data_IF_064287288097
#
_entry.id   IF_064287288097
#
_cell.length_a   1.000
_cell.length_b   1.000
_cell.length_c   1.000
_cell.angle_alpha   90.00
_cell.angle_beta   90.00
_cell.angle_gamma   90.00
#
_symmetry.space_group_name_H-M   'P 1'
#
loop_
_entity.id
_entity.type
_entity.pdbx_description
1 polymer ?
#
# COMPACT_ATOMS: atom_id res chain seq x y z
N UNK A 1 0.92 -1.87 16.08
CA UNK A 1 0.83 -0.83 15.67
C UNK A 1 -0.87 -0.26 15.43
N UNK A 2 -1.26 -0.78 13.76
CA UNK A 2 -2.80 -0.43 14.05
C UNK A 2 -3.92 -0.52 14.71
N UNK A 3 -3.26 -2.21 15.35
CA UNK A 3 -4.34 -2.11 16.80
C UNK A 3 -4.43 -1.72 17.32
N UNK A 4 -2.96 -0.88 17.78
CA UNK A 4 -3.29 0.79 19.14
C UNK A 4 -3.98 1.69 18.53
N UNK A 5 -3.74 1.93 17.46
CA UNK A 5 -4.21 3.16 16.85
C UNK A 5 -5.97 3.05 16.98
N UNK A 6 -6.59 1.90 16.45
CA UNK A 6 -7.71 1.60 16.70
C UNK A 6 -8.31 1.53 18.02
N UNK A 7 -7.38 0.97 18.57
CA UNK A 7 -7.74 1.18 20.52
C UNK A 7 -7.49 2.48 21.06
N UNK A 8 -7.34 3.49 20.28
CA UNK A 8 -7.01 4.95 21.18
C UNK A 8 -7.57 5.83 19.97
N UNK A 9 -9.12 5.50 19.12
CA UNK A 9 -9.73 5.93 18.17
C UNK A 9 -8.53 7.15 17.47
N UNK A 10 -7.18 6.84 17.17
CA UNK A 10 -6.76 7.58 15.97
C UNK A 10 -6.27 6.89 14.55
N UNK A 11 -7.22 5.99 14.48
CA UNK A 11 -6.79 5.36 13.07
C UNK A 11 -7.29 6.28 12.20
N UNK A 12 -8.40 6.77 11.99
CA UNK A 12 -8.93 6.98 11.04
C UNK A 12 -8.11 8.38 10.49
N UNK A 13 -7.40 9.86 12.01
CA UNK A 13 -6.70 10.38 11.09
C UNK A 13 -5.32 9.98 10.80
N UNK A 14 -4.79 8.89 11.39
CA UNK A 14 -3.65 7.95 11.05
C UNK A 14 -3.52 7.87 9.09
N UNK A 15 -4.93 7.21 8.70
CA UNK A 15 -5.56 7.02 7.59
C UNK A 15 -5.15 8.03 6.52
N UNK A 16 -5.84 9.06 7.15
CA UNK A 16 -6.13 10.55 6.42
C UNK A 16 -4.94 11.32 5.81
N UNK A 17 -3.82 11.20 6.69
CA UNK A 17 -2.48 11.33 6.71
C UNK A 17 -1.93 10.98 5.79
N UNK A 18 -1.94 9.42 5.77
CA UNK A 18 -1.65 8.77 4.77
C UNK A 18 -2.14 8.91 3.03
N UNK A 19 -3.03 9.22 3.18
CA UNK A 19 -3.83 9.54 1.91
C UNK A 19 -3.24 11.16 1.54
N UNK A 20 -3.00 12.14 2.48
CA UNK A 20 -2.79 13.69 2.23
C UNK A 20 -1.09 13.67 1.71
N UNK A 21 -0.08 12.47 2.37
CA UNK A 21 0.75 12.31 2.10
C UNK A 21 1.29 11.03 0.22
N UNK A 22 0.25 10.78 0.02
CA UNK A 22 0.30 10.19 -1.44
C UNK A 22 0.97 10.62 -2.33
N UNK A 23 2.08 11.16 -2.77
CA UNK A 23 2.92 11.17 -3.98
C UNK A 23 2.94 10.33 -5.23
N UNK A 24 2.18 10.73 -6.19
CA UNK A 24 2.01 9.71 -7.48
C UNK A 24 3.56 9.16 -7.94
N UNK A 25 4.49 9.79 -7.55
CA UNK A 25 6.02 9.17 -8.04
C UNK A 25 6.59 8.08 -7.40
N UNK A 26 5.71 7.40 -6.13
CA UNK A 26 6.23 6.85 -4.75
C UNK A 26 5.70 5.05 -5.84
N UNK A 27 4.69 5.80 -6.86
CA UNK A 27 4.00 4.31 -7.14
C UNK A 27 5.25 3.55 -8.00
N UNK A 28 6.13 4.22 -8.42
CA UNK A 28 7.16 3.52 -9.29
C UNK A 28 8.47 2.54 -7.96
N UNK A 29 8.53 2.76 -7.05
CA UNK A 29 8.67 2.43 -6.18
C UNK A 29 8.49 0.85 -5.25
N UNK A 30 6.82 1.13 -5.77
CA UNK A 30 6.02 -0.08 -4.58
C UNK A 30 6.57 -1.36 -4.72
N UNK A 31 6.47 -1.81 -4.03
CA UNK A 31 7.05 -3.59 -4.24
C UNK A 31 6.30 -4.25 -5.20
N UNK A 32 4.42 -4.00 -4.64
CA UNK A 32 3.73 -5.29 -5.39
C UNK A 32 3.91 -4.98 -6.86
N UNK A 33 4.73 -3.93 -7.68
CA UNK A 33 4.97 -3.48 -8.83
C UNK A 33 6.13 -4.71 -9.33
N UNK A 34 7.15 -5.31 -8.52
CA UNK A 34 8.31 -6.10 -9.13
C UNK A 34 8.76 -7.04 -8.81
N UNK A 35 7.86 -7.78 -7.53
CA UNK A 35 8.03 -8.76 -6.62
C UNK A 35 6.52 -9.12 -6.34
N UNK A 36 6.32 -10.79 -6.37
CA UNK A 36 4.86 -11.50 -5.74
C UNK A 36 5.30 -12.08 -4.08
N UNK A 37 4.59 -12.05 -3.89
CA UNK A 37 4.44 -12.89 -2.43
C UNK A 37 3.88 -13.98 -3.02
N UNK A 38 4.52 -15.30 -1.65
CA UNK A 38 4.09 -16.91 -2.57
C UNK A 38 4.01 -17.48 -0.91
N UNK A 39 2.34 -17.67 -0.75
CA UNK A 39 2.53 -18.52 0.63
C UNK A 39 3.03 -20.19 0.66
N UNK A 40 3.05 -20.62 2.13
CA UNK A 40 3.66 -22.11 2.07
C UNK A 40 2.71 -22.65 1.00
N UNK A 41 1.73 -22.99 0.39
CA UNK A 41 0.54 -23.66 -0.06
C UNK A 41 1.16 -23.73 -1.81
N UNK A 42 1.63 -22.41 -1.99
CA UNK A 42 1.67 -21.65 -3.65
C UNK A 42 0.94 -21.02 -3.80
N UNK A 43 -0.39 -20.63 -3.07
CA UNK A 43 -0.94 -19.22 -3.95
C UNK A 43 -0.07 -18.52 -3.98
N UNK A 44 -0.48 -17.13 -4.97
CA UNK A 44 0.39 -16.55 -5.08
C UNK A 44 -0.87 -14.72 -4.81
N UNK A 45 0.05 -13.95 -4.58
CA UNK A 45 -0.33 -12.88 -3.92
C UNK A 45 0.76 -11.14 -4.90
N UNK A 46 0.07 -10.14 -4.37
CA UNK A 46 0.65 -9.04 -5.10
C UNK A 46 1.85 -8.23 -4.72
N UNK A 47 2.14 -8.73 -3.03
CA UNK A 47 2.56 -8.55 -2.01
C UNK A 47 2.30 -9.07 -1.11
N UNK A 48 3.24 -9.29 -0.04
CA UNK A 48 3.47 -9.61 1.29
C UNK A 48 2.18 -9.30 2.41
N UNK A 49 1.58 -7.87 2.22
CA UNK A 49 0.67 -7.45 3.26
C UNK A 49 -0.64 -7.98 2.38
N UNK A 50 -0.91 -8.19 1.14
CA UNK A 50 -1.95 -8.42 0.18
C UNK A 50 -2.10 -9.91 1.04
N UNK A 51 -0.42 -10.88 1.26
CA UNK A 51 -0.73 -12.36 1.77
C UNK A 51 -1.20 -12.21 3.24
N UNK A 52 -0.86 -10.99 3.97
CA UNK A 52 -1.17 -11.26 5.04
C UNK A 52 -2.73 -10.97 5.56
N UNK A 53 -3.83 -9.65 4.81
CA UNK A 53 -4.62 -9.96 4.50
C UNK A 53 -5.77 -10.82 3.61
N UNK A 54 -5.35 -12.09 3.14
CA UNK A 54 -5.83 -13.13 2.60
C UNK A 54 -6.33 -12.65 1.31
N UNK A 55 -5.92 -11.88 0.39
CA UNK A 55 -6.00 -10.65 -1.04
C UNK A 55 -5.25 -11.42 -1.69
N UNK A 56 -5.61 -12.55 -2.41
CA UNK A 56 -5.10 -13.28 -3.78
C UNK A 56 -4.81 -12.63 -4.62
N UNK A 57 -3.91 -12.98 -5.28
CA UNK A 57 -3.37 -12.01 -6.69
C UNK A 57 -4.62 -12.58 -7.77
N UNK A 58 -5.49 -11.27 -8.29
CA UNK A 58 -6.36 -11.62 -9.06
C UNK A 58 -5.79 -11.76 -10.72
N UNK A 59 -6.65 -12.68 -11.23
CA UNK A 59 -6.09 -12.78 -12.73
C UNK A 59 -7.70 -13.08 -13.56
N UNK A 60 -7.87 -11.91 -14.12
CA UNK A 60 -8.86 -12.19 -15.51
C UNK A 60 -10.36 -12.19 -14.72
N UNK A 61 -11.12 -12.30 -14.88
CA UNK A 61 -12.52 -12.31 -14.16
C UNK A 61 -12.87 -13.47 -13.54
N UNK A 62 -12.46 -14.67 -13.13
CA UNK A 62 -12.66 -15.87 -12.29
C UNK A 62 -12.60 -16.12 -11.02
N UNK A 63 -11.96 -14.73 -10.73
CA UNK A 63 -11.87 -14.73 -8.45
C UNK A 63 -11.13 -15.61 -8.60
N UNK A 64 -10.51 -16.81 -8.95
CA UNK A 64 -10.18 -17.91 -8.15
C UNK A 64 -8.58 -17.52 -7.77
N UNK A 65 -8.09 -17.74 -6.74
CA UNK A 65 -7.07 -18.16 -6.15
C UNK A 65 -5.95 -18.89 -6.80
N UNK A 66 -4.83 -18.14 -7.65
CA UNK A 66 -3.97 -18.39 -8.66
C UNK A 66 -2.31 -19.43 -7.89
N UNK A 67 -2.47 -20.85 -8.17
CA UNK A 67 -1.20 -20.99 -7.54
C UNK A 67 -0.13 -20.76 -8.57
N UNK A 68 1.08 -20.52 -7.74
CA UNK A 68 2.72 -20.43 -8.69
C UNK A 68 2.72 -21.22 -9.75
N UNK A 69 2.43 -22.52 -9.81
CA UNK A 69 2.44 -24.05 -10.89
C UNK A 69 1.60 -23.24 -12.28
N UNK A 70 -0.01 -22.25 -11.88
CA UNK A 70 -0.34 -22.10 -13.39
C UNK A 70 0.03 -20.47 -13.66
N UNK A 71 0.74 -20.27 -13.19
CA UNK A 71 1.45 -18.74 -13.73
C UNK A 71 2.71 -18.72 -14.14
N UNK A 72 2.90 -20.16 -14.18
CA UNK A 72 4.69 -20.31 -15.21
C UNK A 72 4.60 -19.51 -16.20
N UNK A 73 3.50 -20.07 -17.15
CA UNK A 73 3.36 -19.24 -18.91
C UNK A 73 2.71 -18.16 -18.90
N UNK A 74 2.27 -17.40 -17.83
CA UNK A 74 1.34 -16.69 -17.43
C UNK A 74 1.80 -15.03 -17.76
N UNK A 75 1.97 -14.02 -18.76
CA UNK A 75 2.18 -12.93 -18.62
C UNK A 75 1.89 -12.03 -17.60
N UNK A 76 2.16 -11.33 -16.58
CA UNK A 76 1.30 -10.43 -15.59
C UNK A 76 1.47 -9.73 -15.80
N UNK A 77 2.41 -8.53 -17.26
CA UNK A 77 2.72 -7.32 -17.53
C UNK A 77 1.42 -6.80 -17.19
N UNK A 78 1.56 -5.59 -16.60
CA UNK A 78 0.16 -5.04 -16.72
C UNK A 78 -1.47 -5.33 -16.11
N UNK A 79 -0.98 -6.51 -15.15
CA UNK A 79 -2.67 -6.86 -14.71
C UNK A 79 -2.50 -6.33 -13.68
N UNK A 80 -3.71 -5.88 -13.03
CA UNK A 80 -4.45 -5.07 -12.09
C UNK A 80 -3.74 -5.36 -10.64
N UNK A 81 -2.70 -4.51 -9.73
CA UNK A 81 -2.90 -5.03 -8.29
C UNK A 81 -3.96 -4.96 -8.00
N UNK A 82 -4.64 -5.97 -6.90
CA UNK A 82 -4.86 -5.76 -5.55
C UNK A 82 -5.19 -4.59 -4.86
N UNK A 83 -5.70 -3.82 -4.66
CA UNK A 83 -5.38 -2.14 -3.63
C UNK A 83 -6.42 -2.30 -2.68
N UNK A 84 -6.15 -1.86 -1.56
CA UNK A 84 -6.91 -1.31 -0.64
C UNK A 84 -5.91 -0.42 0.65
N UNK A 85 -6.65 0.28 1.63
CA UNK A 85 -5.99 1.18 2.36
C UNK A 85 -5.05 1.11 2.97
N UNK A 86 -4.29 -0.07 3.13
CA UNK A 86 -3.30 -0.52 3.26
C UNK A 86 -1.52 0.00 2.64
N UNK A 87 -2.31 -0.08 0.83
CA UNK A 87 -1.25 0.75 0.13
C UNK A 87 -1.20 1.93 0.29
N UNK A 88 -1.58 2.95 0.80
CA UNK A 88 -0.90 4.19 1.39
C UNK A 88 0.07 4.20 2.09
N UNK A 89 0.04 3.19 3.04
CA UNK A 89 0.87 2.94 3.44
C UNK A 89 2.21 2.58 3.00
N UNK A 90 2.62 1.95 1.87
CA UNK A 90 3.44 1.95 1.15
C UNK A 90 3.88 2.83 0.13
N UNK A 91 2.85 3.90 -0.25
CA UNK A 91 3.12 4.90 -1.04
C UNK A 91 3.22 6.00 -0.25
N UNK A 92 2.81 6.51 0.81
CA UNK A 92 3.05 7.90 1.53
C UNK A 92 4.50 8.07 1.58
N UNK A 93 4.94 9.20 1.46
CA UNK A 93 6.58 9.19 1.19
C UNK A 93 6.68 9.94 2.60
N UNK A 94 5.87 9.99 3.23
CA UNK A 94 6.06 10.68 4.97
C UNK A 94 4.97 9.99 5.54
N UNK A 95 5.69 9.45 7.22
CA UNK A 95 4.43 9.37 7.55
C UNK A 95 3.73 7.87 7.88
N UNK A 96 4.42 6.99 6.68
CA UNK A 96 4.27 5.71 7.19
C UNK A 96 5.55 5.44 7.53
N UNK A 97 5.04 4.05 8.69
CA UNK A 97 5.98 3.66 9.51
C UNK A 97 7.23 3.09 8.81
N UNK A 98 7.49 3.11 7.67
CA UNK A 98 8.57 2.96 6.92
C UNK A 98 8.76 3.68 6.23
N UNK A 99 8.30 5.24 5.65
CA UNK A 99 8.58 5.80 4.85
C UNK A 99 9.55 7.35 5.02
N UNK A 100 9.80 7.14 6.29
CA UNK A 100 9.97 8.28 7.32
C UNK A 100 8.92 9.17 8.34
N UNK A 101 9.91 9.74 9.27
CA UNK A 101 8.81 10.87 10.00
C UNK A 101 8.18 11.98 9.13
N UNK A 102 7.29 12.41 9.75
CA UNK A 102 6.34 13.87 9.31
C UNK A 102 7.49 14.81 10.30
N UNK A 103 7.56 15.47 8.97
CA UNK A 103 8.27 17.15 9.48
C UNK A 103 7.29 17.82 9.93
N UNK A 104 7.28 17.98 11.69
CA UNK A 104 6.47 18.83 12.06
C UNK A 104 6.52 20.01 12.27
N UNK A 105 5.94 20.40 10.66
CA UNK A 105 6.04 21.79 10.42
C UNK A 105 4.43 22.70 11.09
N UNK A 106 4.54 22.61 12.35
CA UNK A 106 3.55 23.88 12.89
C UNK A 106 3.56 25.08 12.27
N UNK A 107 4.05 25.40 11.47
CA UNK A 107 4.19 26.72 10.37
C UNK A 107 3.69 26.34 9.00
N UNK A 108 2.78 26.07 8.22
CA UNK A 108 2.38 25.93 7.04
C UNK A 108 1.57 26.81 6.98
N UNK A 109 0.56 27.35 7.61
CA UNK A 109 -0.13 27.94 7.90
C UNK A 109 0.63 29.87 8.12
N UNK A 110 1.55 29.88 8.06
CA UNK A 110 2.44 31.16 8.05
C UNK A 110 2.95 31.37 6.91
N UNK A 111 2.81 30.28 5.95
CA UNK A 111 3.51 30.60 4.76
C UNK A 111 2.59 30.86 3.54
N UNK A 112 1.10 31.22 3.93
CA UNK A 112 -0.22 30.94 3.30
C UNK A 112 -0.47 32.74 3.31
N UNK A 113 0.10 33.27 4.61
CA UNK A 113 -0.11 34.73 4.92
C UNK A 113 0.62 35.80 4.83
N UNK A 114 2.02 35.46 3.95
CA UNK A 114 2.81 36.10 3.26
C UNK A 114 2.60 36.38 1.67
N UNK A 115 2.16 36.06 1.22
CA UNK A 115 1.54 36.16 0.10
C UNK A 115 0.35 36.85 -0.25
N UNK A 116 0.34 38.42 0.03
CA UNK A 116 0.15 39.37 -0.41
C UNK A 116 0.99 39.75 -1.67
#
# INVERSE_FOLDING_TARGET
FGSTLISKGEFGGYMDLLVANFPQHNLDSVVCRSLLSVDYQGYVYDCDFNQMLGLPLQLGAAGLKQHLRDLMAVDLLGNPIVVKDHCYGCTAGQGSSCGGALDNDSNASAALMAAE
#
